data_IF_197147200943
#
_entry.id   IF_197147200943
#
_cell.length_a   1.000
_cell.length_b   1.000
_cell.length_c   1.000
_cell.angle_alpha   90.00
_cell.angle_beta   90.00
_cell.angle_gamma   90.00
#
_symmetry.space_group_name_H-M   'P 1'
#
loop_
_entity.id
_entity.type
_entity.pdbx_description
1 polymer ?
#
# COMPACT_ATOMS: atom_id res chain seq x y z
N UNK A 1 -16.79 -8.42 5.61
CA UNK A 1 -17.96 -9.76 6.07
C UNK A 1 -18.65 -10.47 4.96
N UNK A 2 -19.35 -9.66 4.44
CA UNK A 2 -20.34 -10.06 3.48
C UNK A 2 -19.95 -10.95 2.22
N UNK A 3 -19.10 -10.80 1.64
CA UNK A 3 -18.38 -11.33 0.32
C UNK A 3 -17.67 -12.33 0.51
N UNK A 4 -17.01 -12.96 1.17
CA UNK A 4 -16.80 -14.56 1.48
C UNK A 4 -18.03 -15.28 1.89
N UNK A 5 -19.43 -14.74 2.56
CA UNK A 5 -20.45 -15.91 2.77
C UNK A 5 -21.04 -16.20 1.12
N UNK A 6 -20.96 -14.64 0.58
CA UNK A 6 -21.09 -15.27 -1.01
C UNK A 6 -20.83 -15.81 -1.87
N UNK A 7 -19.27 -16.31 -1.72
CA UNK A 7 -18.24 -17.29 -2.67
C UNK A 7 -18.61 -18.33 -2.25
N UNK A 8 -18.85 -18.61 -0.88
CA UNK A 8 -19.06 -19.84 -0.04
C UNK A 8 -20.53 -20.46 -0.26
N UNK A 9 -21.56 -19.80 -0.59
CA UNK A 9 -22.67 -20.10 -0.52
C UNK A 9 -23.05 -20.76 -1.86
N UNK A 10 -22.37 -19.63 -3.05
CA UNK A 10 -22.49 -20.17 -4.60
C UNK A 10 -21.04 -21.30 -4.75
N UNK A 11 -20.65 -21.56 -3.91
CA UNK A 11 -19.96 -22.67 -4.24
C UNK A 11 -20.74 -24.24 -3.89
N UNK A 12 -21.43 -24.03 -2.79
CA UNK A 12 -22.20 -24.76 -1.82
C UNK A 12 -23.73 -25.09 -2.95
N UNK A 13 -24.05 -24.01 -3.44
CA UNK A 13 -25.13 -24.11 -4.51
C UNK A 13 -24.85 -24.68 -5.68
N UNK A 14 -23.56 -24.67 -6.53
CA UNK A 14 -23.32 -25.00 -7.66
C UNK A 14 -22.94 -26.46 -7.57
N UNK A 15 -22.13 -27.18 -6.26
CA UNK A 15 -21.16 -27.83 -6.61
C UNK A 15 -20.08 -28.29 -6.69
N UNK A 16 -19.50 -26.63 -7.04
CA UNK A 16 -18.04 -26.28 -7.10
C UNK A 16 -17.27 -26.46 -5.71
N UNK A 17 -16.49 -27.03 -5.69
CA UNK A 17 -14.84 -27.40 -4.38
C UNK A 17 -14.23 -25.97 -4.78
N UNK A 18 -14.26 -24.74 -3.80
CA UNK A 18 -13.36 -24.14 -3.90
C UNK A 18 -12.20 -24.67 -3.33
N UNK A 19 -10.97 -24.89 -3.62
CA UNK A 19 -9.42 -25.36 -3.44
C UNK A 19 -9.66 -24.38 -2.40
N UNK A 20 -9.24 -24.88 -1.01
CA UNK A 20 -9.30 -24.40 0.19
C UNK A 20 -7.76 -23.46 0.37
N UNK A 21 -6.70 -23.65 -0.43
CA UNK A 21 -5.99 -22.55 -0.95
C UNK A 21 -6.64 -21.89 -1.47
N UNK A 22 -7.23 -21.30 -2.43
CA UNK A 22 -8.00 -20.52 -2.86
C UNK A 22 -8.59 -19.32 -1.91
N UNK A 23 -9.44 -20.09 -0.91
CA UNK A 23 -10.53 -19.41 -0.12
C UNK A 23 -8.94 -18.65 0.98
N UNK A 24 -7.96 -19.28 1.13
CA UNK A 24 -7.02 -18.71 2.41
C UNK A 24 -6.22 -17.37 1.47
N UNK A 25 -6.01 -17.86 -0.03
CA UNK A 25 -5.37 -17.07 -0.84
C UNK A 25 -6.46 -15.58 -1.21
N UNK A 26 -7.62 -15.51 -1.06
CA UNK A 26 -8.86 -15.03 -1.55
C UNK A 26 -8.77 -13.84 -0.12
N UNK A 27 -8.74 -14.57 1.11
CA UNK A 27 -8.74 -14.02 2.33
C UNK A 27 -6.98 -12.82 3.24
N UNK A 28 -6.16 -13.49 2.42
CA UNK A 28 -5.08 -13.14 2.34
C UNK A 28 -4.63 -11.77 1.45
N UNK A 29 -5.60 -11.51 0.25
CA UNK A 29 -5.67 -10.60 -0.83
C UNK A 29 -6.68 -9.33 0.42
N UNK A 30 -7.70 -9.45 0.86
CA UNK A 30 -8.65 -8.87 1.26
C UNK A 30 -8.05 -8.39 2.41
N UNK A 31 -7.23 -8.96 3.34
CA UNK A 31 -6.83 -8.60 4.49
C UNK A 31 -5.67 -7.32 3.98
N UNK A 32 -4.75 -7.81 2.79
CA UNK A 32 -4.07 -6.58 2.58
C UNK A 32 -4.93 -5.81 2.06
N UNK A 33 -5.28 -5.60 1.04
CA UNK A 33 -6.42 -4.53 0.37
C UNK A 33 -7.24 -3.91 2.01
N UNK A 34 -7.66 -4.38 2.63
CA UNK A 34 -8.18 -3.94 3.77
C UNK A 34 -7.49 -2.76 4.88
N UNK A 35 -5.98 -3.26 5.15
CA UNK A 35 -5.16 -2.48 5.45
C UNK A 35 -4.63 -1.65 4.59
N UNK A 36 -4.59 -1.38 3.51
CA UNK A 36 -4.32 -0.12 2.61
C UNK A 36 -5.16 0.58 2.83
N UNK A 37 -6.61 0.56 2.40
CA UNK A 37 -7.17 1.62 1.97
C UNK A 37 -8.09 1.96 3.82
N UNK A 38 -7.54 1.37 5.05
CA UNK A 38 -7.62 1.70 5.98
C UNK A 38 -6.61 2.63 6.36
N UNK A 39 -5.11 2.50 5.88
CA UNK A 39 -4.08 3.13 6.16
C UNK A 39 -3.04 2.60 7.09
N UNK A 40 -3.78 1.22 7.39
CA UNK A 40 -2.63 0.39 7.79
C UNK A 40 -1.60 0.17 7.07
N UNK A 41 -0.31 0.94 6.80
CA UNK A 41 0.52 0.20 5.43
C UNK A 41 1.40 -0.62 5.99
N UNK A 42 2.22 -0.30 7.38
CA UNK A 42 2.49 -1.30 7.98
C UNK A 42 1.99 -2.54 8.30
N UNK A 43 0.93 -3.03 8.76
CA UNK A 43 0.21 -3.92 8.33
C UNK A 43 0.38 -4.98 7.52
N UNK A 44 0.23 -3.69 6.11
CA UNK A 44 -0.20 -4.50 4.61
C UNK A 44 1.24 -5.16 4.28
N UNK A 45 2.25 -3.97 4.38
CA UNK A 45 3.67 -4.96 4.08
C UNK A 45 4.27 -6.15 4.97
N UNK A 46 4.09 -6.11 6.04
CA UNK A 46 3.89 -7.54 6.88
C UNK A 46 3.18 -8.29 6.54
N UNK A 47 1.65 -8.44 6.15
CA UNK A 47 1.22 -9.37 5.45
C UNK A 47 1.49 -9.73 3.93
N UNK A 48 2.00 -8.50 3.42
CA UNK A 48 2.62 -8.88 1.76
C UNK A 48 3.58 -9.87 1.76
N UNK A 49 4.93 -9.39 2.70
CA UNK A 49 5.89 -10.26 3.15
C UNK A 49 5.79 -11.69 3.42
N UNK A 50 4.28 -11.73 4.15
CA UNK A 50 4.39 -13.30 5.18
C UNK A 50 3.43 -14.35 4.28
N UNK A 51 2.83 -13.30 3.23
CA UNK A 51 2.30 -13.94 2.16
C UNK A 51 2.31 -14.52 0.86
N UNK A 52 3.13 -13.38 0.52
CA UNK A 52 3.39 -13.10 -1.22
C UNK A 52 4.86 -12.71 -1.09
N UNK A 53 6.00 -13.30 -0.19
CA UNK A 53 7.35 -13.23 0.32
C UNK A 53 8.05 -12.49 -1.56
N UNK A 54 7.70 -13.04 -2.34
CA UNK A 54 8.23 -12.48 -4.26
C UNK A 54 7.71 -11.45 -5.03
N UNK A 55 6.25 -11.15 -4.32
CA UNK A 55 5.51 -10.33 -4.82
C UNK A 55 6.17 -8.62 -5.05
N UNK A 56 6.78 -7.97 -3.79
CA UNK A 56 7.62 -6.97 -4.11
C UNK A 56 8.65 -6.92 -5.15
N UNK A 57 9.38 -8.26 -5.28
CA UNK A 57 10.66 -8.38 -5.92
C UNK A 57 10.76 -7.53 -7.42
N UNK A 58 9.84 -9.28 -7.37
CA UNK A 58 8.92 -9.57 -8.56
C UNK A 58 8.18 -8.19 -9.59
N UNK A 59 7.24 -7.39 -8.58
CA UNK A 59 6.49 -5.96 -9.26
C UNK A 59 7.33 -5.28 -8.54
N UNK A 60 8.15 -4.45 -9.17
CA UNK A 60 8.87 -2.99 -8.41
C UNK A 60 7.55 -1.72 -8.56
N UNK A 61 6.61 -1.78 -9.61
CA UNK A 61 6.06 -0.96 -9.43
C UNK A 61 4.82 -0.82 -8.24
N UNK A 62 4.79 -2.05 -7.91
CA UNK A 62 3.72 -2.24 -6.64
C UNK A 62 4.45 -1.46 -5.45
N UNK A 63 5.64 -2.68 -5.52
CA UNK A 63 6.34 -2.28 -4.28
C UNK A 63 6.90 -0.61 -4.32
N UNK A 64 7.30 -0.14 -5.31
CA UNK A 64 7.46 1.44 -5.40
C UNK A 64 5.60 2.41 -4.75
N UNK A 65 4.76 1.89 -5.14
CA UNK A 65 3.68 2.53 -5.14
C UNK A 65 3.20 2.48 -3.34
N UNK A 66 3.62 1.05 -2.96
CA UNK A 66 3.23 0.79 -1.10
C UNK A 66 4.22 1.24 -0.44
N UNK A 67 5.64 1.84 -0.98
CA UNK A 67 6.88 2.64 -0.27
C UNK A 67 6.37 3.90 0.19
N UNK A 68 5.70 4.75 -1.24
CA UNK A 68 5.02 5.70 -0.97
C UNK A 68 4.52 6.22 -0.65
N UNK A 69 2.96 5.06 -0.42
CA UNK A 69 1.93 5.68 0.21
C UNK A 69 2.17 5.33 1.46
N UNK A 70 2.85 4.64 2.24
CA UNK A 70 3.33 3.89 3.95
C UNK A 70 4.48 5.69 3.80
N UNK A 71 5.03 6.27 3.50
CA UNK A 71 5.59 7.73 3.62
C UNK A 71 4.09 8.62 3.90
N UNK A 72 3.84 8.93 2.93
CA UNK A 72 2.39 9.21 2.75
C UNK A 72 1.70 9.61 4.39
N UNK A 73 1.09 8.12 4.46
CA UNK A 73 0.07 8.09 5.70
C UNK A 73 1.44 8.48 7.05
N UNK A 74 2.63 7.95 6.78
CA UNK A 74 3.56 8.61 7.96
C UNK A 74 3.67 10.23 7.78
N UNK A 75 3.25 10.85 6.74
CA UNK A 75 3.73 12.49 6.97
C UNK A 75 1.82 12.80 7.28
N UNK A 76 0.95 12.30 6.98
CA UNK A 76 -0.47 12.58 7.24
C UNK A 76 -0.45 12.26 8.85
N UNK A 77 0.86 11.22 9.65
CA UNK A 77 0.25 11.61 11.37
C UNK A 77 1.10 12.41 11.60
N UNK A 78 1.95 12.82 11.17
CA UNK A 78 2.98 13.65 11.85
C UNK A 78 4.36 13.51 12.09
N UNK A 79 4.70 12.61 11.72
CA UNK A 79 5.63 11.59 11.61
C UNK A 79 6.93 11.62 10.47
N UNK A 80 7.55 13.00 10.75
CA UNK A 80 8.11 13.66 9.52
C UNK A 80 9.90 12.62 9.52
N UNK A 81 10.05 12.45 10.68
CA UNK A 81 11.96 12.20 10.89
C UNK A 81 11.74 10.57 10.01
N UNK A 82 10.68 9.51 10.77
CA UNK A 82 10.35 8.63 10.33
C UNK A 82 9.68 8.58 9.05
N UNK A 83 9.34 9.20 8.36
CA UNK A 83 9.14 9.08 6.81
C UNK A 83 10.57 9.26 5.88
N UNK A 84 11.45 9.98 6.70
CA UNK A 84 12.59 10.43 5.67
C UNK A 84 13.51 8.64 5.96
N UNK A 85 13.93 8.74 7.65
CA UNK A 85 14.26 7.23 7.70
C UNK A 85 14.28 6.08 6.90
N UNK A 86 12.32 6.35 6.62
CA UNK A 86 12.00 4.87 5.75
C UNK A 86 12.25 4.96 4.78
N UNK A 87 12.10 6.21 3.90
CA UNK A 87 12.61 6.53 2.52
C UNK A 87 14.02 6.32 2.39
N UNK A 88 15.17 6.66 3.48
CA UNK A 88 16.58 6.29 3.28
C UNK A 88 16.91 4.85 2.87
N UNK A 89 16.53 4.05 3.60
CA UNK A 89 16.61 2.37 4.14
C UNK A 89 15.79 1.85 2.96
N UNK A 90 14.47 2.19 2.06
CA UNK A 90 14.12 1.39 1.37
C UNK A 90 13.88 1.76 -0.10
N UNK A 91 14.15 2.91 -0.33
CA UNK A 91 13.90 4.28 -1.29
C UNK A 91 15.48 4.48 -2.10
N UNK A 92 16.30 5.14 -1.41
CA UNK A 92 17.35 5.95 -1.39
C UNK A 92 18.79 5.42 -2.45
N UNK A 93 18.65 3.76 -2.47
CA UNK A 93 19.87 3.00 -3.08
C UNK A 93 19.10 2.36 -4.04
N UNK A 94 17.70 2.51 -4.71
CA UNK A 94 17.29 1.67 -6.20
C UNK A 94 17.53 2.34 -7.28
N UNK A 95 18.11 2.08 -7.83
CA UNK A 95 18.98 2.42 -8.63
C UNK A 95 17.93 2.15 -10.19
N UNK A 96 17.00 1.65 -9.95
CA UNK A 96 16.03 1.51 -11.31
C UNK A 96 14.49 2.06 -10.82
N UNK A 97 14.78 3.41 -10.03
CA UNK A 97 13.80 4.43 -9.82
C UNK A 97 13.80 4.93 -11.08
N UNK A 98 12.27 5.37 -12.28
CA UNK A 98 12.14 5.37 -12.84
C UNK A 98 12.64 7.44 -12.58
N UNK A 99 12.07 8.55 -13.60
CA UNK A 99 12.26 10.01 -13.42
C UNK A 99 10.96 10.18 -12.94
N UNK A 100 9.82 9.49 -13.62
CA UNK A 100 8.36 9.55 -12.70
C UNK A 100 8.21 9.71 -11.43
N UNK A 101 9.01 8.42 -10.97
CA UNK A 101 9.23 8.19 -9.57
C UNK A 101 9.75 8.88 -8.54
N UNK A 102 10.35 9.74 -9.19
CA UNK A 102 11.77 10.53 -8.35
C UNK A 102 10.96 11.43 -8.12
N UNK A 103 10.35 12.19 -9.54
CA UNK A 103 8.99 13.44 -9.91
C UNK A 103 8.20 13.29 -8.63
N UNK A 104 7.73 12.11 -8.06
CA UNK A 104 6.82 11.44 -7.26
C UNK A 104 7.25 11.84 -6.31
N UNK A 105 8.19 11.08 -6.00
CA UNK A 105 9.24 11.15 -4.31
C UNK A 105 9.28 12.59 -3.61
N UNK A 106 9.82 13.58 -4.42
CA UNK A 106 9.93 14.75 -4.44
C UNK A 106 8.57 15.43 -4.12
N UNK A 107 7.69 15.11 -4.83
CA UNK A 107 6.14 15.78 -4.23
C UNK A 107 5.94 15.85 -3.44
N UNK A 108 5.92 14.61 -2.61
CA UNK A 108 5.94 13.79 -1.69
C UNK A 108 6.99 14.53 -0.40
N UNK A 109 7.84 14.37 -0.53
CA UNK A 109 8.99 15.04 0.42
C UNK A 109 8.42 16.97 0.20
N UNK A 110 7.99 17.36 -0.47
CA UNK A 110 7.91 18.94 -0.71
C UNK A 110 6.75 19.15 0.59
N UNK A 111 5.99 17.96 1.01
CA UNK A 111 4.78 18.17 1.89
C UNK A 111 5.37 18.52 3.23
N UNK A 112 6.80 17.64 3.65
CA UNK A 112 7.18 18.27 4.75
C UNK A 112 7.93 19.77 4.52
N UNK A 113 7.89 20.49 3.87
CA UNK A 113 8.31 21.63 4.03
C UNK A 113 7.27 22.89 4.20
N UNK A 114 5.64 22.35 4.84
CA UNK A 114 4.78 22.87 4.89
C UNK A 114 4.09 22.98 6.24
N UNK A 115 3.81 23.66 7.03
CA UNK A 115 3.48 23.81 8.02
C UNK A 115 1.98 23.10 8.46
N UNK A 116 1.08 22.82 7.27
CA UNK A 116 -0.01 22.33 6.77
C UNK A 116 0.07 21.55 5.79
N UNK A 117 0.47 20.40 5.40
CA UNK A 117 0.86 19.52 4.25
C UNK A 117 -0.58 19.71 3.49
N UNK A 118 -1.83 19.27 4.00
CA UNK A 118 -2.97 19.38 3.24
C UNK A 118 -3.23 20.58 2.39
N UNK A 119 -3.20 21.99 2.97
CA UNK A 119 -3.16 23.50 2.21
C UNK A 119 -2.29 23.52 1.14
N UNK A 120 -1.00 22.39 1.12
CA UNK A 120 0.07 22.68 0.09
C UNK A 120 0.01 22.65 -1.56
N UNK A 121 0.47 22.91 -2.63
CA UNK A 121 0.21 22.70 -4.08
C UNK A 121 -0.02 20.72 -3.93
N UNK A 122 0.90 20.09 -3.11
CA UNK A 122 0.52 18.57 -2.96
C UNK A 122 -0.33 18.15 -2.73
N UNK A 123 -1.04 18.67 -1.68
CA UNK A 123 -2.23 18.16 -0.57
C UNK A 123 -3.04 17.35 -1.13
N UNK A 124 -3.65 17.05 -2.72
CA UNK A 124 -4.27 15.97 -3.10
C UNK A 124 -3.62 15.04 -2.44
N UNK A 125 -2.11 14.72 -2.51
CA UNK A 125 -1.68 13.39 -2.49
C UNK A 125 -1.62 12.84 -1.06
N UNK A 126 -2.29 13.95 0.25
CA UNK A 126 -3.04 13.40 1.12
C UNK A 126 -4.48 12.99 1.29
N UNK A 127 -5.45 12.71 -0.23
CA UNK A 127 -6.20 12.63 -0.17
C UNK A 127 -6.75 10.85 0.43
N UNK A 128 -7.36 10.30 0.60
CA UNK A 128 -8.39 9.18 1.34
C UNK A 128 -8.14 7.90 -0.09
N UNK A 129 -8.53 9.05 -1.24
CA UNK A 129 -8.36 8.17 -2.74
C UNK A 129 -7.11 7.64 -3.25
N UNK A 130 -6.11 8.32 -2.49
CA UNK A 130 -4.45 7.48 -3.01
C UNK A 130 -4.26 6.37 -2.73
N UNK A 131 -5.24 6.17 -1.23
CA UNK A 131 -5.41 4.37 -1.11
C UNK A 131 -5.50 3.48 -1.67
N UNK A 132 -6.73 4.02 -2.82
CA UNK A 132 -7.21 3.08 -3.80
C UNK A 132 -6.50 2.85 -5.46
N UNK A 133 -5.52 3.56 -5.22
CA UNK A 133 -4.87 3.45 -6.51
C UNK A 133 -3.32 2.91 -6.24
N UNK A 134 -2.88 2.04 -5.19
CA UNK A 134 -2.18 1.33 -4.83
C UNK A 134 -2.69 -0.48 -4.83
#
# INVERSE_FOLDING_TARGET
MGKLIAAELLCQESGLELPKDDIKNLDARMNIRCAIIEGRLEDALRLVKELCPTLLDENREVRFHLMQQNIIEMIRRGEMEKSLDYAQENLSNDPTLTDSQLDRLEKTFALLAFEKPAESPFGKLLDQSQRQMV
#
